data_IF_529304783769
#
_entry.id   IF_529304783769
#
_cell.length_a   1.000
_cell.length_b   1.000
_cell.length_c   1.000
_cell.angle_alpha   90.00
_cell.angle_beta   90.00
_cell.angle_gamma   90.00
#
_symmetry.space_group_name_H-M   'P 1'
#
loop_
_entity.id
_entity.type
_entity.pdbx_description
1 polymer ?
#
# COMPACT_ATOMS: atom_id res chain seq x y z
N UNK A 1 4.85 17.13 -18.64
CA UNK A 1 6.11 16.17 -19.64
C UNK A 1 5.75 15.17 -18.56
N UNK A 2 5.67 14.53 -18.87
CA UNK A 2 5.93 12.54 -17.92
C UNK A 2 7.35 12.58 -17.93
N UNK A 3 7.68 12.93 -16.45
CA UNK A 3 9.09 12.26 -16.10
C UNK A 3 9.82 11.06 -15.58
N UNK A 4 8.90 9.91 -15.11
CA UNK A 4 9.07 8.69 -14.76
C UNK A 4 9.74 8.26 -15.88
N UNK A 5 10.69 7.59 -16.32
CA UNK A 5 10.68 6.02 -17.32
C UNK A 5 10.22 5.04 -16.62
N UNK A 6 9.60 4.53 -17.63
CA UNK A 6 9.72 2.50 -17.69
C UNK A 6 10.43 1.58 -17.64
N UNK A 7 11.06 1.04 -17.01
CA UNK A 7 12.20 -0.27 -17.47
C UNK A 7 11.48 -1.44 -17.96
N UNK A 8 10.37 -2.38 -17.13
CA UNK A 8 9.91 -3.48 -17.19
C UNK A 8 8.57 -3.23 -17.27
N UNK A 9 7.50 -4.12 -17.95
CA UNK A 9 6.01 -3.96 -18.09
C UNK A 9 6.20 -5.40 -17.92
N UNK A 10 4.87 -6.11 -17.60
CA UNK A 10 3.88 -7.51 -17.71
C UNK A 10 2.72 -7.45 -17.81
N UNK A 11 2.05 -8.12 -19.29
CA UNK A 11 0.80 -7.80 -19.51
C UNK A 11 0.02 -9.69 -19.52
N UNK A 12 -0.92 -9.64 -18.59
CA UNK A 12 -1.16 -10.88 -18.84
C UNK A 12 -3.06 -10.80 -19.21
N UNK A 13 -3.24 -11.69 -19.86
CA UNK A 13 -4.77 -11.61 -20.11
C UNK A 13 -5.34 -13.35 -19.16
N UNK A 14 -6.31 -12.97 -18.36
CA UNK A 14 -7.02 -13.66 -18.00
C UNK A 14 -8.67 -13.39 -17.93
N UNK A 15 -9.36 -14.68 -17.52
CA UNK A 15 -10.49 -15.08 -17.58
C UNK A 15 -11.24 -14.90 -16.26
N UNK A 16 -11.85 -13.86 -15.76
CA UNK A 16 -12.64 -13.68 -14.47
C UNK A 16 -13.99 -13.39 -14.45
N UNK A 17 -14.82 -14.78 -14.36
CA UNK A 17 -16.30 -14.94 -14.18
C UNK A 17 -16.71 -14.73 -15.57
N UNK A 18 -16.26 -15.10 -16.87
CA UNK A 18 -16.95 -15.21 -18.02
C UNK A 18 -16.30 -13.90 -18.52
N UNK A 19 -15.48 -13.01 -18.16
CA UNK A 19 -15.13 -12.03 -18.35
C UNK A 19 -13.48 -11.56 -18.83
N UNK A 20 -12.91 -11.26 -19.92
CA UNK A 20 -11.57 -11.54 -20.41
C UNK A 20 -11.16 -10.38 -19.43
N UNK A 21 -10.74 -10.20 -18.77
CA UNK A 21 -9.15 -9.00 -17.60
C UNK A 21 -8.15 -9.08 -18.38
N UNK A 22 -7.29 -7.64 -18.35
CA UNK A 22 -6.14 -7.43 -18.44
C UNK A 22 -6.15 -7.23 -17.17
N UNK A 23 -4.64 -7.73 -16.71
CA UNK A 23 -3.48 -7.76 -15.87
C UNK A 23 -2.26 -6.68 -15.84
N UNK A 24 -1.79 -5.97 -15.68
CA UNK A 24 -0.60 -4.79 -16.31
C UNK A 24 -0.15 -4.14 -14.90
N UNK A 25 1.23 -5.00 -14.70
CA UNK A 25 2.35 -4.12 -14.05
C UNK A 25 3.60 -3.38 -14.66
N UNK A 26 3.94 -2.93 -14.32
CA UNK A 26 4.85 -1.15 -14.73
C UNK A 26 5.96 -1.45 -13.66
N UNK A 27 7.17 -1.29 -14.03
CA UNK A 27 8.08 -0.96 -12.89
C UNK A 27 8.53 -0.10 -13.51
N UNK A 28 10.03 1.05 -12.76
CA UNK A 28 10.75 2.01 -13.25
C UNK A 28 11.20 3.04 -12.33
N UNK A 29 11.85 4.22 -12.63
CA UNK A 29 12.51 5.25 -11.97
C UNK A 29 11.69 6.42 -12.11
N UNK A 30 12.10 7.21 -10.93
CA UNK A 30 11.08 8.48 -10.98
C UNK A 30 12.58 9.44 -10.63
N UNK A 31 12.63 10.94 -11.59
CA UNK A 31 14.20 11.69 -11.15
C UNK A 31 14.29 12.00 -9.93
N UNK A 32 13.62 11.97 -9.08
CA UNK A 32 13.86 12.78 -7.64
C UNK A 32 13.14 11.95 -6.82
N UNK A 33 13.20 11.76 -5.43
CA UNK A 33 12.29 11.51 -4.20
C UNK A 33 10.88 12.26 -3.77
N UNK A 34 10.20 11.31 -3.58
CA UNK A 34 8.92 11.63 -2.67
C UNK A 34 7.08 11.81 -4.26
N UNK A 35 7.92 11.21 -5.55
CA UNK A 35 6.86 10.70 -6.20
C UNK A 35 6.04 10.00 -5.52
N UNK A 36 4.63 10.38 -6.03
CA UNK A 36 3.04 9.30 -5.03
C UNK A 36 2.22 9.06 -5.99
N UNK A 37 1.36 7.84 -5.33
CA UNK A 37 0.17 7.56 -6.61
C UNK A 37 0.71 7.23 -7.86
N UNK A 38 1.82 6.54 -8.40
CA UNK A 38 2.00 5.67 -9.40
C UNK A 38 0.24 5.46 -10.19
N UNK A 39 0.06 4.91 -11.28
CA UNK A 39 -1.06 4.70 -11.55
C UNK A 39 -0.79 4.13 -13.34
N UNK A 40 -1.54 3.31 -13.88
CA UNK A 40 -1.66 2.79 -15.00
C UNK A 40 -3.04 3.73 -16.28
N UNK A 41 -2.69 4.82 -16.73
CA UNK A 41 -3.93 5.26 -17.06
C UNK A 41 -4.49 4.61 -18.71
N UNK A 42 -5.21 3.94 -18.88
CA UNK A 42 -5.98 3.23 -20.42
C UNK A 42 -5.95 5.13 -21.27
N UNK A 43 -5.46 4.61 -22.74
CA UNK A 43 -5.90 5.45 -23.63
C UNK A 43 -6.88 5.02 -24.44
N UNK A 44 -7.95 5.33 -24.06
CA UNK A 44 -9.31 4.72 -25.42
C UNK A 44 -9.50 6.19 -26.36
N UNK A 45 -9.21 5.12 -27.61
CA UNK A 45 -9.49 5.70 -28.90
C UNK A 45 -10.93 5.27 -29.47
N UNK A 46 -11.08 6.25 -30.13
CA UNK A 46 -12.83 6.04 -30.79
C UNK A 46 -12.37 5.30 -32.40
N UNK A 47 -11.59 4.83 -32.62
CA UNK A 47 -11.29 3.95 -33.71
C UNK A 47 -10.38 2.54 -32.85
N UNK A 48 -10.50 1.72 -33.21
CA UNK A 48 -9.64 0.75 -33.08
C UNK A 48 -8.39 0.62 -34.08
N UNK A 49 -7.42 0.46 -32.89
CA UNK A 49 -6.15 0.65 -33.67
C UNK A 49 -6.07 -0.80 -34.72
N UNK A 50 -5.28 -0.34 -35.78
CA UNK A 50 -5.12 -1.52 -36.67
C UNK A 50 -4.07 -2.34 -36.45
N UNK A 51 -3.05 -1.81 -35.45
CA UNK A 51 -2.00 -2.70 -35.18
C UNK A 51 -2.21 -3.51 -33.53
N UNK A 52 -4.07 -2.92 -33.18
CA UNK A 52 -3.74 -4.33 -32.10
C UNK A 52 -3.33 -3.64 -30.62
N UNK A 53 -2.60 -2.21 -30.96
CA UNK A 53 -1.88 -2.19 -29.45
C UNK A 53 -2.71 -1.38 -28.82
N UNK A 54 -2.78 -1.83 -27.51
CA UNK A 54 -3.50 -0.42 -26.75
C UNK A 54 -2.48 0.31 -25.45
N UNK A 55 -2.60 0.95 -25.82
CA UNK A 55 -1.89 2.72 -25.05
C UNK A 55 -2.02 2.45 -23.40
N UNK A 56 -1.54 2.63 -22.61
CA UNK A 56 -1.74 3.39 -21.36
C UNK A 56 -0.20 4.24 -21.22
N UNK A 57 -0.87 5.34 -19.94
CA UNK A 57 0.32 6.59 -19.72
C UNK A 57 0.75 6.10 -18.27
N UNK A 58 1.92 5.92 -18.43
CA UNK A 58 2.41 5.88 -16.47
C UNK A 58 2.78 6.58 -15.52
N UNK A 59 2.04 6.97 -15.19
CA UNK A 59 1.48 8.37 -14.26
C UNK A 59 1.71 8.37 -12.77
N UNK A 60 2.41 9.60 -12.17
CA UNK A 60 2.65 9.64 -11.18
C UNK A 60 2.33 11.09 -10.04
N UNK A 61 2.27 10.63 -9.05
CA UNK A 61 2.14 12.77 -8.67
C UNK A 61 3.15 13.12 -8.43
N UNK A 62 3.77 14.22 -9.14
CA UNK A 62 5.05 15.27 -8.57
C UNK A 62 5.56 15.42 -7.04
N UNK A 63 6.39 15.42 -6.17
CA UNK A 63 6.67 15.63 -5.52
C UNK A 63 6.20 17.56 -5.28
N UNK A 64 6.48 17.58 -4.01
CA UNK A 64 6.40 19.33 -3.76
C UNK A 64 7.45 19.86 -2.49
N UNK A 65 7.97 20.74 -3.12
CA UNK A 65 9.03 21.50 -1.83
C UNK A 65 10.38 20.60 -2.48
N UNK A 66 11.36 20.97 -1.49
CA UNK A 66 12.76 20.49 -1.79
C UNK A 66 12.42 18.75 -2.08
N UNK A 67 13.26 18.38 -2.99
CA UNK A 67 13.40 17.16 -3.08
C UNK A 67 14.67 16.22 -2.91
N UNK A 68 15.33 15.49 -2.72
CA UNK A 68 16.57 15.03 -3.05
C UNK A 68 16.69 14.21 -4.51
N UNK A 69 18.18 14.61 -5.45
CA UNK A 69 18.19 14.77 -6.42
C UNK A 69 18.68 13.14 -6.74
N UNK A 70 17.71 12.05 -6.34
CA UNK A 70 18.27 10.54 -6.59
C UNK A 70 17.41 10.30 -7.53
N UNK A 71 17.23 9.41 -8.53
CA UNK A 71 16.72 8.21 -9.30
C UNK A 71 15.78 7.10 -7.75
N UNK A 72 14.51 7.46 -8.14
CA UNK A 72 13.54 6.67 -7.21
C UNK A 72 12.92 5.37 -7.56
N UNK A 73 12.75 4.15 -7.27
CA UNK A 73 12.11 2.97 -8.10
C UNK A 73 10.39 3.58 -8.14
N UNK A 74 9.70 3.43 -8.49
CA UNK A 74 8.18 3.74 -9.43
C UNK A 74 7.60 2.55 -9.85
N UNK A 75 6.53 2.08 -9.38
CA UNK A 75 5.67 1.05 -9.93
C UNK A 75 4.31 1.17 -9.49
N UNK A 76 3.48 0.62 -10.71
CA UNK A 76 2.00 0.83 -10.63
C UNK A 76 1.82 -0.65 -11.15
N UNK A 77 0.43 -1.12 -11.02
CA UNK A 77 -0.72 -2.66 -11.18
C UNK A 77 -1.31 -1.81 -11.31
N UNK A 78 -2.66 -2.73 -12.52
CA UNK A 78 -3.98 -2.26 -12.60
C UNK A 78 -4.32 -3.51 -12.81
N UNK A 79 -5.52 -3.93 -13.05
CA UNK A 79 -6.71 -4.37 -13.47
C UNK A 79 -7.46 -3.86 -14.14
N UNK A 80 -7.96 -4.06 -15.90
CA UNK A 80 -8.51 -3.64 -16.77
C UNK A 80 -9.20 -4.24 -17.40
N UNK A 81 -10.68 -4.37 -18.37
CA UNK A 81 -11.34 -4.45 -18.89
C UNK A 81 -10.49 -4.94 -20.15
N UNK A 82 -10.26 -5.92 -20.97
CA UNK A 82 -9.29 -5.68 -21.98
C UNK A 82 -10.21 -6.34 -23.15
N UNK A 83 -10.30 -5.67 -24.12
CA UNK A 83 -10.91 -5.75 -25.70
C UNK A 83 -10.64 -6.49 -26.37
N UNK A 84 -11.18 -7.69 -27.13
CA UNK A 84 -10.81 -8.68 -28.01
C UNK A 84 -9.90 -8.49 -28.93
N UNK A 85 -9.64 -7.25 -29.41
CA UNK A 85 -8.68 -6.40 -30.29
C UNK A 85 -7.56 -6.31 -29.94
N UNK A 86 -7.25 -6.33 -28.58
CA UNK A 86 -6.15 -5.92 -28.31
C UNK A 86 -5.32 -7.23 -28.22
N UNK A 87 -3.94 -6.97 -28.81
CA UNK A 87 -2.58 -7.75 -29.12
C UNK A 87 -1.31 -7.78 -28.54
N UNK A 88 -1.21 -6.41 -28.08
CA UNK A 88 -0.10 -6.06 -27.44
C UNK A 88 -0.69 -4.52 -26.70
N UNK A 89 0.26 -4.42 -25.66
CA UNK A 89 0.04 -3.23 -24.71
C UNK A 89 1.67 -2.47 -25.12
N UNK A 90 0.95 -0.98 -24.97
CA UNK A 90 2.38 -0.34 -25.06
C UNK A 90 2.10 0.64 -23.60
N UNK A 91 3.64 1.10 -23.24
CA UNK A 91 2.76 1.51 -21.86
C UNK A 91 4.10 2.75 -22.64
N UNK A 92 3.38 4.11 -22.40
CA UNK A 92 3.70 5.66 -22.20
C UNK A 92 4.12 6.04 -21.37
N UNK A 93 5.33 6.82 -20.87
CA UNK A 93 6.14 7.11 -20.17
C UNK A 93 6.83 8.62 -20.37
N UNK A 94 8.28 8.34 -19.72
CA UNK A 94 9.75 9.39 -20.55
C UNK A 94 10.36 8.48 -21.77
N UNK A 95 10.16 7.39 -21.58
CA UNK A 95 10.06 6.91 -22.67
C UNK A 95 8.94 5.71 -23.13
N UNK A 96 8.62 5.04 -23.94
CA UNK A 96 8.10 3.84 -24.64
C UNK A 96 8.47 2.33 -23.86
N UNK A 97 7.45 1.46 -23.36
CA UNK A 97 7.74 -0.01 -23.46
C UNK A 97 6.48 -0.74 -24.07
N UNK A 98 6.75 -1.63 -25.16
CA UNK A 98 6.01 -2.51 -25.73
C UNK A 98 6.02 -3.61 -25.19
N UNK A 99 5.11 -4.45 -24.64
CA UNK A 99 4.66 -5.76 -23.94
C UNK A 99 3.88 -6.80 -24.90
N UNK A 100 4.07 -8.07 -25.50
CA UNK A 100 2.92 -8.74 -25.91
C UNK A 100 2.05 -9.17 -24.83
N UNK A 101 1.19 -9.59 -25.08
CA UNK A 101 -0.22 -10.32 -24.24
C UNK A 101 0.39 -11.46 -24.69
N UNK A 102 0.95 -12.26 -23.54
CA UNK A 102 1.51 -13.23 -22.93
C UNK A 102 -0.10 -14.59 -23.57
N UNK A 103 -0.29 -14.56 -24.66
CA UNK A 103 -1.02 -16.34 -24.77
C UNK A 103 -0.61 -17.47 -24.23
N UNK A 104 -0.92 -17.74 -22.86
CA UNK A 104 -1.13 -19.35 -22.32
C UNK A 104 -2.28 -20.44 -22.25
N UNK A 105 -2.55 -20.55 -23.80
CA UNK A 105 -2.36 -22.43 -23.48
C UNK A 105 -1.71 -23.01 -22.46
N UNK A 106 -2.11 -23.03 -21.34
CA UNK A 106 -1.87 -23.74 -20.08
C UNK A 106 -0.34 -23.79 -19.62
N UNK A 107 0.06 -24.82 -19.10
CA UNK A 107 -0.37 -25.45 -17.60
C UNK A 107 -0.76 -24.42 -16.80
N UNK A 108 -1.87 -24.79 -16.27
CA UNK A 108 -2.44 -23.97 -14.69
C UNK A 108 -1.42 -23.42 -14.06
N UNK A 109 -1.38 -21.93 -14.49
CA UNK A 109 -1.50 -21.24 -13.35
C UNK A 109 -2.80 -21.17 -12.91
N UNK A 110 -3.09 -21.90 -11.83
CA UNK A 110 -3.41 -22.08 -10.60
C UNK A 110 -2.77 -20.70 -9.61
N UNK A 111 -3.23 -19.53 -10.46
CA UNK A 111 -3.99 -18.70 -9.10
C UNK A 111 -5.11 -19.42 -8.94
N UNK A 112 -4.44 -20.23 -7.35
CA UNK A 112 -5.43 -20.74 -6.54
C UNK A 112 -6.22 -19.42 -6.44
N UNK A 113 -6.92 -19.45 -7.03
CA UNK A 113 -8.40 -18.41 -6.81
C UNK A 113 -9.25 -19.60 -6.36
N UNK A 114 -9.10 -19.41 -4.97
CA UNK A 114 -10.23 -20.08 -4.12
C UNK A 114 -11.27 -19.88 -4.43
N UNK A 115 -12.02 -20.95 -5.55
CA UNK A 115 -13.56 -21.07 -6.15
C UNK A 115 -14.17 -19.89 -5.03
N UNK A 116 -15.18 -18.99 -5.54
CA UNK A 116 -15.41 -18.00 -4.69
C UNK A 116 -16.22 -18.32 -3.51
N UNK A 117 -15.44 -18.58 -2.23
CA UNK A 117 -16.11 -18.86 -0.48
C UNK A 117 -16.23 -17.39 -1.28
N UNK A 118 -17.42 -16.90 -0.28
CA UNK A 118 -17.87 -15.95 0.51
C UNK A 118 -16.75 -15.78 1.33
N UNK A 119 -15.33 -15.41 1.63
CA UNK A 119 -14.58 -15.70 2.72
C UNK A 119 -15.15 -14.04 3.27
N UNK A 120 -16.21 -14.37 4.12
CA UNK A 120 -16.12 -12.93 5.42
C UNK A 120 -14.83 -12.41 5.57
N UNK A 121 -14.52 -11.54 4.82
CA UNK A 121 -13.44 -11.14 4.67
C UNK A 121 -12.62 -10.74 6.48
N UNK A 122 -11.77 -11.71 7.21
CA UNK A 122 -11.28 -11.77 8.42
C UNK A 122 -10.69 -10.59 8.35
N UNK A 123 -11.44 -9.94 9.25
CA UNK A 123 -11.01 -8.42 10.09
C UNK A 123 -10.28 -8.87 11.39
N UNK A 124 -8.81 -8.88 10.99
CA UNK A 124 -7.75 -8.96 12.02
C UNK A 124 -7.11 -7.85 12.40
N UNK A 125 -7.26 -7.59 13.59
CA UNK A 125 -7.22 -6.49 14.73
C UNK A 125 -5.78 -6.70 15.91
N UNK A 126 -4.98 -6.12 15.85
CA UNK A 126 -3.79 -6.45 16.59
C UNK A 126 -3.81 -4.81 17.14
N UNK A 127 -3.28 -4.78 18.66
CA UNK A 127 -2.90 -3.64 18.86
C UNK A 127 -0.85 -3.65 18.70
N UNK A 128 -0.55 -2.47 18.37
CA UNK A 128 0.83 -2.61 18.02
C UNK A 128 1.29 -1.75 18.97
N UNK A 129 0.56 -1.10 20.22
CA UNK A 129 1.17 0.12 20.74
C UNK A 129 0.83 0.46 21.86
N UNK A 130 0.93 0.95 23.14
CA UNK A 130 -0.05 1.73 23.81
C UNK A 130 0.96 2.79 24.56
N UNK A 131 0.63 4.28 24.31
CA UNK A 131 1.42 5.14 24.94
C UNK A 131 0.60 6.34 25.48
N UNK A 132 1.52 7.16 26.84
CA UNK A 132 0.41 8.40 27.13
C UNK A 132 1.55 9.49 26.97
N UNK A 133 0.84 10.63 26.43
CA UNK A 133 1.53 11.72 26.38
C UNK A 133 0.32 13.08 27.16
N UNK A 134 0.90 14.19 26.60
CA UNK A 134 -0.24 15.48 27.35
C UNK A 134 -0.70 15.43 28.96
N UNK A 135 0.96 15.24 29.24
CA UNK A 135 0.43 15.00 31.05
C UNK A 135 0.33 16.84 31.28
N UNK A 136 -1.27 16.81 32.28
CA UNK A 136 -1.71 18.14 32.67
C UNK A 136 -2.34 17.65 34.23
N UNK A 137 -1.89 18.75 34.90
CA UNK A 137 -2.88 18.80 35.99
C UNK A 137 -4.01 19.78 35.94
N UNK A 138 -5.33 19.16 36.36
CA UNK A 138 -5.79 19.43 36.46
C UNK A 138 -6.96 19.80 37.49
N UNK A 139 -6.46 20.01 38.77
CA UNK A 139 -6.96 20.02 40.07
C UNK A 139 -6.39 19.38 41.24
N UNK A 140 -7.15 19.01 42.23
CA UNK A 140 -6.79 18.98 43.82
C UNK A 140 -7.70 17.42 43.64
N UNK A 141 -7.37 16.52 44.75
CA UNK A 141 -8.26 15.22 45.22
C UNK A 141 -8.83 15.38 46.86
N UNK A 142 -7.77 16.35 47.40
CA UNK A 142 -7.58 16.52 48.60
C UNK A 142 -6.26 16.08 49.45
N UNK A 143 -5.90 16.47 50.55
CA UNK A 143 -5.02 16.80 50.97
C UNK A 143 -3.84 17.19 50.25
N UNK A 144 -2.41 16.49 50.10
CA UNK A 144 -1.49 17.03 49.42
C UNK A 144 -1.50 16.29 47.86
N UNK A 145 -2.90 15.50 47.55
CA UNK A 145 -2.94 14.69 46.32
C UNK A 145 -3.55 15.58 45.34
N UNK A 146 -2.71 15.72 43.81
CA UNK A 146 -2.90 16.68 42.82
C UNK A 146 -3.62 15.76 41.59
N UNK A 147 -4.77 16.24 41.36
CA UNK A 147 -5.48 15.72 40.44
C UNK A 147 -4.81 15.91 39.16
N UNK A 148 -4.39 15.21 38.12
CA UNK A 148 -4.08 14.96 37.17
C UNK A 148 -4.76 14.31 35.65
N UNK A 149 -4.58 14.61 34.52
CA UNK A 149 -4.44 14.12 33.44
C UNK A 149 -3.96 13.77 32.29
N UNK A 150 -3.88 12.72 31.82
CA UNK A 150 -3.25 12.34 30.20
C UNK A 150 -3.88 12.01 29.58
N UNK A 151 -3.32 11.69 28.08
CA UNK A 151 -4.19 11.37 26.72
C UNK A 151 -2.92 10.08 26.47
N UNK A 152 -3.83 8.91 26.73
CA UNK A 152 -3.56 7.77 26.06
C UNK A 152 -3.66 7.48 24.95
N UNK A 153 -3.14 6.75 24.35
CA UNK A 153 -3.33 6.67 23.03
C UNK A 153 -2.63 4.81 22.72
N UNK A 154 -3.88 3.95 21.63
CA UNK A 154 -4.18 2.73 22.02
C UNK A 154 -3.94 2.61 19.96
N UNK A 155 -3.06 2.38 19.76
CA UNK A 155 -2.56 2.17 17.71
C UNK A 155 -3.06 0.79 17.64
N UNK A 156 -3.90 0.64 16.94
CA UNK A 156 -3.93 -1.13 16.64
C UNK A 156 -4.14 -1.16 14.97
N UNK A 157 -3.45 -2.00 14.82
CA UNK A 157 -3.42 -2.56 12.87
C UNK A 157 -4.46 -3.12 12.58
N UNK A 158 -5.35 -2.73 11.84
CA UNK A 158 -6.41 -3.52 11.55
C UNK A 158 -6.60 -3.78 9.86
N UNK A 159 -6.65 -5.13 9.63
CA UNK A 159 -6.30 -6.02 8.26
C UNK A 159 -7.74 -6.44 8.06
N UNK A 160 -8.20 -5.88 7.25
CA UNK A 160 -9.10 -7.00 5.99
C UNK A 160 -8.35 -7.54 4.79
N UNK A 161 -8.52 -9.28 5.07
CA UNK A 161 -8.11 -10.03 4.04
C UNK A 161 -8.87 -11.42 3.95
N UNK A 162 -8.42 -12.26 2.96
CA UNK A 162 -8.74 -12.97 2.71
C UNK A 162 -8.32 -14.65 4.12
N UNK A 163 -7.10 -14.49 3.89
CA UNK A 163 -6.08 -15.17 5.41
C UNK A 163 -5.59 -14.68 6.30
N UNK A 164 -5.97 -15.23 7.00
CA UNK A 164 -5.90 -14.37 9.25
C UNK A 164 -4.32 -15.68 8.94
N UNK A 165 -3.62 -16.44 8.46
CA UNK A 165 -2.77 -17.31 9.07
C UNK A 165 -1.20 -16.08 8.10
N UNK A 166 -2.01 -15.99 6.25
CA UNK A 166 -0.76 -14.94 6.29
C UNK A 166 -0.85 -13.18 6.64
N UNK A 167 -1.14 -12.70 7.56
CA UNK A 167 -1.49 -12.02 7.41
C UNK A 167 -0.93 -12.10 9.74
N UNK A 168 -1.14 -12.61 10.32
CA UNK A 168 0.01 -13.37 11.21
C UNK A 168 1.23 -13.30 10.37
N UNK A 169 1.40 -14.31 9.77
CA UNK A 169 3.24 -14.78 9.49
C UNK A 169 3.62 -13.53 8.83
N UNK A 170 2.77 -12.52 7.94
CA UNK A 170 3.39 -11.45 7.76
C UNK A 170 3.77 -10.47 8.74
N UNK A 171 2.58 -10.27 9.35
CA UNK A 171 3.13 -9.14 10.65
C UNK A 171 4.12 -9.47 11.46
N UNK A 172 4.24 -10.92 11.48
CA UNK A 172 5.77 -11.44 12.82
C UNK A 172 6.64 -10.97 12.30
N UNK A 173 6.87 -11.01 10.76
CA UNK A 173 8.14 -11.01 10.05
C UNK A 173 8.58 -9.19 9.78
N UNK A 174 7.28 -8.75 9.68
CA UNK A 174 7.17 -7.07 9.50
C UNK A 174 7.82 -6.68 11.01
N UNK A 175 7.53 -6.82 12.38
CA UNK A 175 7.77 -6.41 13.68
C UNK A 175 9.20 -7.28 14.09
N UNK A 176 9.47 -8.14 13.25
CA UNK A 176 11.16 -8.68 13.51
C UNK A 176 12.51 -7.94 12.55
N UNK A 177 11.83 -7.18 11.54
CA UNK A 177 12.42 -6.33 10.87
C UNK A 177 12.93 -5.15 11.23
N UNK A 178 12.88 -5.11 12.84
CA UNK A 178 13.04 -3.95 13.58
C UNK A 178 12.38 -2.57 14.05
N UNK A 179 11.18 -2.73 13.37
CA UNK A 179 9.81 -1.85 13.16
C UNK A 179 9.76 -1.87 15.09
N UNK A 180 9.73 -2.45 15.91
CA UNK A 180 9.36 -2.70 17.63
C UNK A 180 10.09 -1.81 17.92
N UNK A 181 11.31 -1.61 17.72
CA UNK A 181 12.82 -0.81 18.13
C UNK A 181 12.57 0.85 17.62
N UNK A 182 12.04 0.87 16.46
CA UNK A 182 11.33 2.22 15.81
C UNK A 182 10.14 2.68 16.61
N UNK A 183 9.07 1.92 16.62
CA UNK A 183 8.00 2.51 17.30
C UNK A 183 8.72 2.95 18.73
N UNK A 184 9.25 2.08 19.44
CA UNK A 184 9.67 2.18 21.02
C UNK A 184 10.83 3.43 21.03
N UNK A 185 11.36 3.46 19.95
CA UNK A 185 12.27 4.96 20.13
C UNK A 185 11.40 6.22 20.33
N UNK A 186 10.52 6.00 18.28
CA UNK A 186 9.75 7.12 18.04
C UNK A 186 8.84 7.66 19.44
N UNK A 187 8.74 6.59 20.18
CA UNK A 187 8.14 7.02 21.51
C UNK A 187 8.90 7.58 22.77
N UNK A 188 10.04 7.17 22.59
CA UNK A 188 11.38 8.35 23.36
C UNK A 188 11.54 9.76 23.21
N UNK A 189 11.36 9.81 21.58
CA UNK A 189 11.42 10.86 21.11
C UNK A 189 10.10 12.47 20.76
N UNK A 190 9.14 11.74 21.37
CA UNK A 190 8.09 12.46 21.61
C UNK A 190 6.73 12.53 20.10
N UNK A 191 6.95 11.60 19.62
CA UNK A 191 6.35 11.14 18.15
C UNK A 191 6.86 11.95 17.02
N UNK A 192 7.72 12.20 17.54
CA UNK A 192 8.79 12.63 16.05
C UNK A 192 9.39 11.75 15.53
N UNK A 193 9.20 10.58 15.52
CA UNK A 193 9.26 9.23 14.48
C UNK A 193 8.57 8.73 14.28
N UNK A 194 7.38 8.60 14.61
CA UNK A 194 6.44 7.62 15.09
C UNK A 194 5.74 7.70 13.48
N UNK A 195 5.47 8.25 12.70
CA UNK A 195 4.48 8.12 11.23
C UNK A 195 5.69 7.80 10.43
N UNK A 196 6.73 8.24 10.58
CA UNK A 196 8.14 7.74 9.44
C UNK A 196 7.98 5.79 9.89
N UNK A 197 8.13 5.55 11.47
CA UNK A 197 8.32 4.33 11.59
C UNK A 197 6.72 3.13 11.43
N UNK A 198 5.81 3.86 11.43
CA UNK A 198 4.38 3.66 10.94
C UNK A 198 4.23 3.59 9.45
N UNK A 199 4.79 4.51 8.56
CA UNK A 199 4.97 4.10 7.24
C UNK A 199 6.00 2.91 6.51
N UNK A 200 7.21 2.93 7.58
CA UNK A 200 8.04 1.54 7.11
C UNK A 200 7.50 0.34 7.55
N UNK A 201 6.85 0.35 8.83
CA UNK A 201 5.99 -0.77 8.92
C UNK A 201 4.54 -1.38 7.77
N UNK A 202 3.86 -0.77 7.67
CA UNK A 202 3.10 -0.64 6.19
C UNK A 202 3.90 -0.89 5.11
N UNK A 203 4.36 -0.59 4.78
CA UNK A 203 5.55 -0.71 3.38
C UNK A 203 5.32 -2.55 3.41
N UNK A 204 6.41 -2.63 4.77
CA UNK A 204 7.19 -3.80 4.36
C UNK A 204 5.99 -4.89 4.98
N UNK A 205 5.19 -4.49 5.67
CA UNK A 205 3.74 -5.66 6.04
C UNK A 205 2.61 -5.68 4.65
N UNK A 206 2.41 -4.94 3.72
CA UNK A 206 1.98 -4.46 2.81
C UNK A 206 2.25 -5.33 1.65
N UNK A 207 3.91 -4.99 1.49
CA UNK A 207 4.85 -5.80 0.09
C UNK A 207 4.33 -7.56 0.85
N UNK A 208 4.87 -8.05 2.05
CA UNK A 208 4.70 -9.07 2.19
C UNK A 208 3.05 -9.63 2.03
N UNK A 209 1.63 -9.20 2.60
CA UNK A 209 1.06 -9.59 1.86
C UNK A 209 0.40 -9.34 0.87
N UNK A 210 1.19 -8.93 0.10
CA UNK A 210 0.20 -8.44 -1.50
C UNK A 210 -0.61 -8.19 -1.84
N UNK A 211 -1.31 -8.54 -2.74
CA UNK A 211 -2.97 -7.85 -3.34
C UNK A 211 -4.02 -8.20 -2.32
N UNK A 212 -5.16 -7.96 -2.35
CA UNK A 212 -6.42 -8.56 -2.10
C UNK A 212 -6.60 -8.23 -0.46
N UNK A 213 -5.47 -7.51 0.30
CA UNK A 213 -5.85 -7.07 1.59
C UNK A 213 -5.44 -5.58 1.73
N UNK A 214 -6.71 -5.11 2.54
CA UNK A 214 -6.73 -3.37 3.05
C UNK A 214 -6.28 -3.75 4.34
N UNK A 215 -5.23 -2.88 5.03
CA UNK A 215 -4.41 -2.52 6.02
C UNK A 215 -5.11 -0.91 6.38
N UNK A 216 -5.32 -0.90 7.63
CA UNK A 216 -6.08 0.70 8.03
C UNK A 216 -5.19 0.11 9.52
N UNK A 217 -4.85 1.57 10.08
CA UNK A 217 -4.40 2.13 11.44
C UNK A 217 -5.55 2.74 12.11
N UNK A 218 -5.88 1.90 13.46
CA UNK A 218 -6.80 2.99 14.22
C UNK A 218 -5.48 3.61 15.31
N UNK A 219 -5.86 4.93 15.59
CA UNK A 219 -5.20 5.49 16.62
C UNK A 219 -6.49 5.91 17.53
N UNK A 220 -6.79 5.03 18.68
CA UNK A 220 -7.59 5.54 19.70
C UNK A 220 -7.34 6.30 20.74
N UNK A 221 -7.61 7.35 20.72
CA UNK A 221 -7.38 8.02 22.12
C UNK A 221 -8.16 8.94 23.15
N UNK A 222 -8.18 8.30 24.05
CA UNK A 222 -8.84 8.32 25.61
C UNK A 222 -8.24 9.51 27.04
N UNK A 223 -8.96 10.26 27.29
CA UNK A 223 -7.99 11.44 28.50
C UNK A 223 -8.44 10.20 29.92
N UNK A 224 -6.91 10.01 30.36
CA UNK A 224 -7.26 9.45 31.90
C UNK A 224 -6.98 10.44 32.62
N UNK A 225 -7.78 10.51 33.98
CA UNK A 225 -7.88 11.08 34.85
C UNK A 225 -7.17 10.47 36.21
N UNK A 226 -6.16 10.99 36.69
CA UNK A 226 -6.20 9.98 37.99
C UNK A 226 -5.33 11.03 39.30
N UNK A 227 -5.56 10.32 40.51
CA UNK A 227 -5.15 11.35 41.94
C UNK A 227 -3.20 10.74 42.04
N UNK A 228 -2.34 11.52 42.35
CA UNK A 228 -1.07 10.93 42.54
C UNK A 228 -1.20 10.81 44.15
#
# INVERSE_FOLDING_TARGET
MNQIRVDSAQAHKTEFLGQVRLYLTANGMAPTSGWSSPYLAPRYTTVVPADGVWEFDFLASPPHGMVLQVLTPIAAAGFFTCPDWVKKIRICAANEIEVDLAAKHGPEFMVDIPCAVTQKGVLWKREIASFDDSFNIIGHCGGLSIKMKKLHHTLTVVVNGPDEAAIRRCFDEAMAAGVIAAIVAAFITGGAALSAAIGAFLSQFGACLGGGYTITMDDRSEWIEWCT
#
